data_IF_017405237436
#
_entry.id   IF_017405237436
#
_cell.length_a   1.000
_cell.length_b   1.000
_cell.length_c   1.000
_cell.angle_alpha   90.00
_cell.angle_beta   90.00
_cell.angle_gamma   90.00
#
_symmetry.space_group_name_H-M   'P 1'
#
loop_
_entity.id
_entity.type
_entity.pdbx_description
1 polymer ?
#
# COMPACT_ATOMS: atom_id res chain seq x y z
N UNK A 1 -4.27 -91.23 39.41
CA UNK A 1 -5.93 -91.80 39.42
C UNK A 1 -6.66 -90.69 38.54
N UNK A 2 -7.14 -90.61 37.54
CA UNK A 2 -8.10 -89.59 36.70
C UNK A 2 -7.43 -88.44 36.69
N UNK A 3 -6.91 -87.61 35.75
CA UNK A 3 -7.51 -87.49 34.57
C UNK A 3 -8.49 -86.28 34.31
N UNK A 4 -8.68 -85.26 34.31
CA UNK A 4 -9.24 -84.51 33.03
C UNK A 4 -8.37 -83.39 32.59
N UNK A 5 -8.37 -83.32 30.93
CA UNK A 5 -8.28 -82.33 30.32
C UNK A 5 -8.98 -81.10 30.09
N UNK A 6 -8.63 -80.02 30.17
CA UNK A 6 -9.15 -78.74 30.04
C UNK A 6 -8.88 -78.53 28.34
N UNK A 7 -9.46 -78.73 27.50
CA UNK A 7 -9.31 -78.14 26.21
C UNK A 7 -9.85 -76.81 26.02
N UNK A 8 -8.89 -75.71 26.28
CA UNK A 8 -9.00 -74.22 25.94
C UNK A 8 -9.28 -73.90 24.58
N UNK A 9 -10.32 -73.76 24.07
CA UNK A 9 -10.43 -73.13 22.67
C UNK A 9 -10.32 -71.54 22.58
N UNK A 10 -9.09 -71.23 22.50
CA UNK A 10 -8.99 -70.11 22.00
C UNK A 10 -9.07 -69.48 20.79
N UNK A 11 -10.33 -68.40 20.86
CA UNK A 11 -11.13 -67.85 20.09
C UNK A 11 -10.34 -66.43 20.05
N UNK A 12 -9.56 -66.55 18.61
CA UNK A 12 -8.43 -65.11 18.18
C UNK A 12 -9.74 -64.72 17.67
N UNK A 13 -10.23 -63.64 18.67
CA UNK A 13 -11.17 -62.08 17.85
C UNK A 13 -9.93 -60.99 17.40
N UNK A 14 -10.55 -60.93 16.02
CA UNK A 14 -9.47 -60.34 14.91
C UNK A 14 -10.61 -59.13 15.56
N UNK A 15 -9.91 -58.43 16.37
CA UNK A 15 -10.05 -57.09 16.45
C UNK A 15 -10.14 -55.90 15.13
N UNK A 16 -10.28 -56.02 14.17
CA UNK A 16 -10.23 -55.06 12.96
C UNK A 16 -10.77 -53.70 13.68
N UNK A 17 -9.60 -52.59 14.60
CA UNK A 17 -9.80 -51.65 14.61
C UNK A 17 -10.09 -50.54 13.57
N UNK A 18 -11.06 -50.72 13.70
CA UNK A 18 -11.66 -48.97 12.53
C UNK A 18 -10.29 -47.84 13.62
N UNK A 19 -9.22 -47.59 12.99
CA UNK A 19 -9.05 -46.43 12.88
C UNK A 19 -9.91 -45.41 12.84
N UNK A 20 -10.88 -45.10 13.65
CA UNK A 20 -11.99 -44.11 13.75
C UNK A 20 -11.08 -42.30 13.77
N UNK A 21 -11.22 -41.85 12.50
CA UNK A 21 -10.85 -40.27 12.13
C UNK A 21 -10.89 -39.57 13.65
N UNK A 22 -10.06 -39.05 14.61
CA UNK A 22 -10.38 -38.72 15.79
C UNK A 22 -10.88 -37.28 15.07
N UNK A 23 -12.25 -36.95 15.52
CA UNK A 23 -12.90 -35.77 15.10
C UNK A 23 -12.88 -35.10 16.22
N UNK A 24 -12.17 -33.84 16.69
CA UNK A 24 -12.36 -33.12 17.85
C UNK A 24 -13.97 -32.60 17.93
N UNK A 25 -14.61 -32.13 18.95
CA UNK A 25 -15.90 -32.01 19.04
C UNK A 25 -15.75 -30.75 19.98
N UNK A 26 -15.86 -29.48 19.00
CA UNK A 26 -16.00 -28.26 20.10
C UNK A 26 -17.55 -27.87 20.30
N UNK A 27 -17.37 -27.24 21.64
CA UNK A 27 -18.74 -26.24 21.61
C UNK A 27 -19.87 -26.93 22.32
N UNK A 28 -19.20 -28.14 23.12
CA UNK A 28 -20.83 -29.04 23.32
C UNK A 28 -20.71 -28.82 24.86
N UNK A 29 -20.58 -28.12 25.33
CA UNK A 29 -21.58 -27.50 26.87
C UNK A 29 -22.88 -26.99 26.55
N UNK A 30 -23.87 -28.14 26.54
CA UNK A 30 -25.08 -27.32 26.39
C UNK A 30 -26.31 -26.58 25.42
N UNK A 31 -25.49 -27.14 24.06
CA UNK A 31 -26.28 -27.02 23.01
C UNK A 31 -26.94 -28.57 22.37
N UNK A 32 -28.49 -28.55 22.88
CA UNK A 32 -29.22 -29.51 21.86
C UNK A 32 -29.43 -29.18 20.66
N UNK A 33 -27.85 -28.48 19.86
CA UNK A 33 -28.34 -28.43 18.36
C UNK A 33 -27.45 -29.18 17.15
N UNK A 34 -28.67 -29.39 16.38
CA UNK A 34 -27.64 -30.32 14.98
C UNK A 34 -26.34 -30.13 14.95
N UNK A 35 -26.03 -30.29 14.30
CA UNK A 35 -24.39 -30.48 13.89
C UNK A 35 -23.70 -30.82 12.48
N UNK A 36 -22.58 -29.95 11.71
CA UNK A 36 -22.45 -30.72 10.81
C UNK A 36 -20.70 -30.49 11.17
N UNK A 37 -19.54 -30.69 9.93
CA UNK A 37 -18.46 -31.13 10.02
C UNK A 37 -17.33 -29.65 9.12
N UNK A 38 -16.69 -29.25 9.75
CA UNK A 38 -15.81 -28.56 8.79
C UNK A 38 -14.46 -28.66 8.86
N UNK A 39 -14.16 -29.20 7.60
CA UNK A 39 -13.05 -30.41 6.86
C UNK A 39 -12.25 -29.39 7.00
N UNK A 40 -10.81 -30.58 7.23
CA UNK A 40 -9.70 -30.07 7.35
C UNK A 40 -8.71 -30.70 5.96
N UNK A 41 -9.68 -31.98 5.90
CA UNK A 41 -8.54 -33.06 4.41
C UNK A 41 -8.14 -31.91 3.21
N UNK A 42 -8.71 -31.14 2.33
CA UNK A 42 -8.38 -30.51 1.48
C UNK A 42 -7.95 -29.42 2.13
N UNK A 43 -7.56 -28.59 2.93
CA UNK A 43 -7.54 -26.97 3.45
C UNK A 43 -5.88 -27.32 3.49
N UNK A 44 -5.57 -26.25 2.59
CA UNK A 44 -4.56 -25.94 2.28
C UNK A 44 -4.30 -24.16 2.73
N UNK A 45 -3.03 -24.57 3.13
CA UNK A 45 -2.71 -22.61 3.11
C UNK A 45 -1.20 -21.91 2.23
N UNK A 46 -1.03 -21.23 1.62
CA UNK A 46 -0.23 -20.35 1.07
C UNK A 46 0.02 -19.16 1.32
N UNK A 47 0.94 -18.10 0.82
CA UNK A 47 1.18 -17.41 1.21
C UNK A 47 1.64 -16.28 0.13
N UNK A 48 0.55 -15.26 0.25
CA UNK A 48 1.65 -14.64 -1.15
C UNK A 48 2.54 -13.30 -0.53
N UNK A 49 3.71 -13.26 -1.44
CA UNK A 49 5.24 -13.27 -0.75
C UNK A 49 4.80 -11.39 -2.04
N UNK A 50 4.15 -10.77 -2.52
CA UNK A 50 4.37 -10.03 -3.70
C UNK A 50 4.90 -9.04 -3.54
N UNK A 51 4.49 -8.53 -2.04
CA UNK A 51 5.52 -7.11 -1.66
C UNK A 51 6.70 -7.72 -0.71
N UNK A 52 7.04 -8.69 -0.58
CA UNK A 52 8.00 -9.33 0.31
C UNK A 52 9.50 -9.86 -0.83
N UNK A 53 9.74 -9.59 -2.50
CA UNK A 53 10.82 -9.84 -3.56
C UNK A 53 11.70 -9.71 -2.60
N UNK A 54 11.58 -8.20 -2.44
CA UNK A 54 13.42 -7.55 -1.96
C UNK A 54 13.84 -8.01 -0.58
N UNK A 55 12.79 -8.31 0.53
CA UNK A 55 13.26 -8.84 1.98
C UNK A 55 13.57 -10.04 2.09
N UNK A 56 14.77 -10.32 2.38
CA UNK A 56 14.92 -12.35 2.55
C UNK A 56 14.64 -12.52 4.24
N UNK A 57 13.42 -11.80 4.35
CA UNK A 57 12.50 -11.87 5.76
C UNK A 57 12.19 -13.89 5.40
N UNK A 58 12.95 -14.28 6.04
CA UNK A 58 12.18 -15.93 6.37
C UNK A 58 10.75 -16.17 6.17
N UNK A 59 10.79 -17.23 5.26
CA UNK A 59 9.68 -17.32 5.08
C UNK A 59 8.75 -18.37 6.31
N UNK A 60 8.18 -17.76 6.93
CA UNK A 60 8.06 -18.40 8.13
C UNK A 60 6.86 -19.68 7.37
N UNK A 61 7.39 -21.01 8.59
CA UNK A 61 7.08 -22.17 8.18
C UNK A 61 4.90 -22.03 8.11
N UNK A 62 4.53 -22.29 7.09
CA UNK A 62 3.20 -22.60 7.29
C UNK A 62 2.58 -23.85 8.20
N UNK A 63 3.03 -24.48 8.79
CA UNK A 63 2.80 -25.91 9.90
C UNK A 63 2.89 -24.99 11.06
N UNK A 64 3.26 -23.46 11.43
CA UNK A 64 3.30 -23.06 12.57
C UNK A 64 1.97 -21.89 12.39
N UNK A 65 1.08 -21.58 11.28
CA UNK A 65 0.42 -20.72 11.47
C UNK A 65 -1.26 -21.03 12.31
N UNK A 66 -1.42 -19.89 13.09
CA UNK A 66 -2.23 -20.20 14.23
C UNK A 66 -3.64 -20.11 12.91
N UNK A 67 -5.03 -20.97 13.72
CA UNK A 67 -6.22 -20.65 13.26
C UNK A 67 -7.21 -20.53 14.64
N UNK A 68 -7.93 -19.82 14.33
CA UNK A 68 -9.02 -19.12 15.65
C UNK A 68 -10.31 -19.43 14.64
N UNK A 69 -11.35 -20.06 15.37
CA UNK A 69 -12.42 -19.68 14.51
C UNK A 69 -13.86 -18.87 15.78
N UNK A 70 -14.12 -18.53 14.65
CA UNK A 70 -15.37 -17.92 16.04
C UNK A 70 -17.16 -17.90 14.98
N UNK A 71 -17.50 -17.69 16.13
CA UNK A 71 -19.16 -17.84 15.60
C UNK A 71 -19.47 -16.96 15.31
N UNK A 72 -21.20 -16.95 14.93
CA UNK A 72 -21.86 -15.48 14.12
C UNK A 72 -21.42 -14.22 15.46
N UNK A 73 -21.53 -14.64 16.58
CA UNK A 73 -21.16 -13.35 17.48
C UNK A 73 -19.76 -12.73 17.55
N UNK A 74 -18.80 -13.14 17.17
CA UNK A 74 -17.68 -13.49 17.21
C UNK A 74 -17.30 -13.85 18.32
N UNK A 75 -17.33 -14.84 18.92
CA UNK A 75 -16.71 -15.01 20.40
C UNK A 75 -16.27 -16.81 19.58
N UNK A 76 -14.61 -16.58 20.15
CA UNK A 76 -13.99 -17.95 19.37
C UNK A 76 -14.55 -19.17 19.89
N UNK A 77 -14.77 -20.45 19.14
CA UNK A 77 -14.86 -21.32 19.47
C UNK A 77 -13.97 -22.67 19.26
N UNK A 78 -13.51 -23.31 20.15
CA UNK A 78 -12.49 -24.08 20.96
C UNK A 78 -11.36 -23.13 21.28
N UNK A 79 -10.26 -23.88 20.95
CA UNK A 79 -8.88 -23.52 21.68
C UNK A 79 -8.11 -22.98 19.98
N UNK A 80 -6.75 -22.18 20.06
CA UNK A 80 -6.01 -22.12 19.00
C UNK A 80 -5.83 -23.12 18.33
N UNK A 81 -5.64 -23.85 17.32
CA UNK A 81 -5.22 -24.61 16.43
C UNK A 81 -3.71 -24.19 16.02
N UNK A 82 -2.92 -24.80 15.44
CA UNK A 82 -1.77 -25.10 14.72
C UNK A 82 -1.89 -25.85 13.41
N UNK A 83 -1.37 -24.82 12.32
CA UNK A 83 -2.42 -25.80 11.35
C UNK A 83 -1.31 -27.00 10.66
N UNK A 84 0.13 -27.26 11.14
CA UNK A 84 0.37 -28.63 10.95
C UNK A 84 0.00 -29.36 11.88
N UNK A 85 -0.76 -29.22 12.94
CA UNK A 85 -0.97 -30.18 13.83
C UNK A 85 -2.78 -30.26 13.44
N UNK A 86 -3.53 -29.28 12.80
CA UNK A 86 -4.95 -29.71 12.50
C UNK A 86 -5.15 -31.23 12.80
N UNK A 87 -6.63 -31.43 13.22
CA UNK A 87 -7.72 -32.31 12.78
C UNK A 87 -7.97 -32.97 11.61
N UNK A 88 -8.78 -33.47 10.99
CA UNK A 88 -9.04 -34.06 9.76
C UNK A 88 -10.66 -33.28 9.75
N UNK A 89 -11.29 -32.88 10.86
CA UNK A 89 -11.86 -32.19 10.47
C UNK A 89 -12.81 -31.71 12.17
N UNK A 90 -13.56 -30.66 12.28
CA UNK A 90 -14.24 -30.32 13.84
C UNK A 90 -15.72 -30.21 13.35
N UNK A 91 -16.01 -31.32 14.63
CA UNK A 91 -17.86 -30.77 14.36
C UNK A 91 -18.17 -29.81 15.42
N UNK A 92 -18.86 -28.70 14.46
CA UNK A 92 -19.69 -27.42 14.55
C UNK A 92 -21.29 -27.29 15.09
N UNK A 93 -21.68 -26.97 15.83
CA UNK A 93 -23.43 -26.42 15.87
C UNK A 93 -23.26 -25.86 14.26
N UNK A 94 -24.40 -26.41 14.04
CA UNK A 94 -25.19 -25.43 12.63
C UNK A 94 -25.30 -23.72 12.87
N UNK A 95 -24.23 -23.56 12.29
CA UNK A 95 -24.38 -21.49 11.54
C UNK A 95 -23.55 -21.26 10.96
N UNK A 96 -23.54 -19.85 11.14
CA UNK A 96 -22.27 -19.51 10.59
C UNK A 96 -20.94 -19.57 11.32
N UNK A 97 -20.23 -19.38 10.65
CA UNK A 97 -18.66 -19.23 11.20
C UNK A 97 -17.71 -18.00 10.35
N UNK A 98 -16.57 -17.88 11.55
CA UNK A 98 -15.45 -16.91 10.42
C UNK A 98 -14.48 -17.47 10.78
N UNK A 99 -13.09 -17.51 10.07
CA UNK A 99 -12.15 -18.01 10.39
C UNK A 99 -11.08 -17.47 10.51
N UNK A 100 -9.67 -16.96 11.45
CA UNK A 100 -8.52 -15.79 11.23
C UNK A 100 -7.19 -17.21 11.12
N UNK A 101 -6.34 -16.80 10.21
CA UNK A 101 -5.36 -17.32 9.94
C UNK A 101 -4.40 -16.14 10.29
N UNK A 102 -3.25 -16.86 10.95
CA UNK A 102 -2.48 -15.74 11.05
C UNK A 102 -0.92 -16.80 11.18
N UNK A 103 0.05 -16.34 10.68
CA UNK A 103 1.23 -16.95 10.58
C UNK A 103 2.36 -16.54 12.42
N UNK A 104 1.63 -16.23 13.19
CA UNK A 104 1.98 -15.58 14.57
C UNK A 104 0.60 -15.48 15.54
N UNK A 105 0.99 -16.34 16.91
CA UNK A 105 0.19 -16.37 17.62
C UNK A 105 -0.46 -15.16 18.36
N UNK A 106 0.31 -14.29 18.58
CA UNK A 106 0.29 -12.64 18.46
C UNK A 106 0.80 -11.56 17.77
N UNK A 107 0.43 -10.45 17.18
CA UNK A 107 1.12 -9.61 16.25
C UNK A 107 1.87 -8.86 16.91
N UNK A 108 3.12 -8.34 17.20
CA UNK A 108 3.84 -7.40 17.83
C UNK A 108 3.39 -5.99 17.33
N UNK A 109 3.42 -4.78 18.47
CA UNK A 109 2.78 -3.97 17.73
C UNK A 109 3.70 -2.64 16.67
N UNK A 110 5.33 -3.31 17.33
CA UNK A 110 6.24 -3.03 16.23
C UNK A 110 7.67 -3.90 16.02
N UNK A 111 7.86 -4.56 15.23
CA UNK A 111 9.09 -4.89 15.00
C UNK A 111 9.95 -4.87 13.92
N UNK A 112 11.37 -4.89 13.91
CA UNK A 112 12.31 -4.58 12.62
C UNK A 112 12.07 -6.39 12.19
N UNK A 113 12.06 -6.28 10.82
CA UNK A 113 12.31 -7.83 9.83
C UNK A 113 11.13 -9.31 10.40
N UNK A 114 9.77 -8.57 10.93
CA UNK A 114 8.98 -9.51 11.44
C UNK A 114 7.69 -9.23 10.57
N UNK A 115 7.81 -9.29 8.74
CA UNK A 115 5.91 -9.87 8.26
C UNK A 115 5.13 -10.59 8.96
N UNK A 116 3.74 -9.78 9.27
CA UNK A 116 3.03 -11.07 9.36
C UNK A 116 1.90 -11.42 8.41
N UNK A 117 1.62 -12.95 8.10
CA UNK A 117 1.05 -12.82 6.87
C UNK A 117 -0.50 -13.54 7.45
N UNK A 118 -1.37 -13.56 6.79
CA UNK A 118 -2.77 -13.70 7.73
C UNK A 118 -4.29 -13.83 6.68
N UNK A 119 -5.00 -14.79 6.74
CA UNK A 119 -6.37 -14.22 5.99
C UNK A 119 -7.55 -14.42 7.08
N UNK A 120 -8.37 -13.61 6.75
CA UNK A 120 -10.12 -13.69 7.22
C UNK A 120 -10.43 -14.43 6.36
N UNK A 121 -11.21 -15.55 6.81
CA UNK A 121 -12.13 -16.69 5.77
C UNK A 121 -14.16 -15.99 6.82
N UNK A 122 -14.84 -15.20 6.08
CA UNK A 122 -16.04 -14.83 6.60
C UNK A 122 -17.05 -15.61 5.99
N UNK A 123 -18.87 -16.13 6.44
CA UNK A 123 -19.54 -16.87 5.75
C UNK A 123 -19.14 -18.32 5.88
N UNK A 124 -18.87 -18.83 6.92
CA UNK A 124 -18.50 -20.06 6.99
C UNK A 124 -19.78 -21.22 7.00
N UNK A 125 -20.61 -21.33 5.94
CA UNK A 125 -21.95 -22.01 6.89
C UNK A 125 -21.87 -23.74 7.17
N UNK A 126 -22.26 -24.00 8.19
CA UNK A 126 -22.00 -25.29 8.80
C UNK A 126 -23.64 -25.60 8.81
N UNK A 127 -24.29 -26.96 8.23
CA UNK A 127 -25.36 -27.68 8.07
C UNK A 127 -25.71 -28.64 8.59
N UNK A 128 -26.73 -29.13 8.95
CA UNK A 128 -27.04 -30.70 9.85
C UNK A 128 -26.42 -31.86 9.30
N UNK A 129 -25.54 -32.58 9.51
CA UNK A 129 -25.29 -33.91 8.90
C UNK A 129 -24.15 -33.80 7.88
N UNK A 130 -24.04 -31.96 7.21
CA UNK A 130 -23.13 -32.19 6.03
C UNK A 130 -21.90 -31.71 6.59
N UNK A 131 -20.94 -31.43 5.37
CA UNK A 131 -19.51 -31.85 5.75
C UNK A 131 -19.31 -30.20 5.03
N UNK A 132 -18.48 -29.24 5.61
CA UNK A 132 -17.87 -27.98 4.65
C UNK A 132 -16.57 -28.11 4.39
N UNK A 133 -16.08 -27.85 3.40
CA UNK A 133 -14.75 -27.50 2.92
C UNK A 133 -14.02 -26.48 2.56
N UNK A 134 -13.26 -25.85 2.86
CA UNK A 134 -12.80 -24.59 2.56
C UNK A 134 -11.66 -24.69 1.01
N UNK A 135 -10.68 -25.37 1.06
CA UNK A 135 -10.03 -25.67 -0.01
C UNK A 135 -8.88 -24.87 0.60
N UNK A 136 -8.04 -24.18 -0.65
CA UNK A 136 -6.69 -23.43 -0.24
C UNK A 136 -6.99 -21.35 -0.16
N UNK A 137 -6.54 -21.29 1.55
CA UNK A 137 -6.41 -20.23 1.37
C UNK A 137 -5.22 -19.25 1.29
N UNK A 138 -5.06 -17.98 0.82
CA UNK A 138 -4.44 -17.49 0.17
C UNK A 138 -4.18 -16.57 1.56
N UNK A 139 -2.80 -16.30 2.02
CA UNK A 139 -2.46 -15.31 3.39
C UNK A 139 -1.70 -14.67 2.77
N UNK A 140 -1.72 -12.80 2.58
CA UNK A 140 -1.50 -11.74 2.71
C UNK A 140 -0.92 -10.99 4.07
N UNK A 141 0.09 -10.21 3.50
CA UNK A 141 1.09 -9.22 4.40
C UNK A 141 -0.29 -8.86 5.48
N UNK A 142 -0.65 -8.81 6.64
CA UNK A 142 -1.46 -8.25 7.71
C UNK A 142 -1.13 -7.13 8.38
N UNK A 143 0.03 -6.84 8.43
CA UNK A 143 1.06 -5.66 9.27
C UNK A 143 0.99 -4.82 7.95
N UNK A 144 1.71 -3.65 8.48
CA UNK A 144 2.00 -2.23 8.19
C UNK A 144 3.65 -2.71 7.66
N UNK A 145 3.85 -2.71 6.47
CA UNK A 145 5.84 -2.75 6.05
C UNK A 145 5.92 -1.08 5.92
N UNK A 146 7.24 -0.21 6.79
CA UNK A 146 7.75 0.62 6.26
C UNK A 146 9.30 0.60 5.89
N UNK A 147 10.07 1.24 5.00
CA UNK A 147 10.76 1.45 4.93
C UNK A 147 11.63 2.96 5.36
N UNK A 148 12.38 3.12 5.81
CA UNK A 148 12.93 4.88 5.87
C UNK A 148 14.42 4.77 4.99
N UNK A 149 14.39 5.83 3.87
CA UNK A 149 15.41 6.18 2.89
C UNK A 149 15.96 7.53 2.74
N UNK A 150 16.95 8.08 2.50
CA UNK A 150 17.73 9.20 1.91
C UNK A 150 17.95 9.50 0.26
N UNK A 151 17.30 10.56 -0.16
CA UNK A 151 17.87 10.73 -1.23
C UNK A 151 19.88 10.84 -1.48
N UNK A 152 20.34 10.80 -2.84
CA UNK A 152 21.77 11.12 -2.59
C UNK A 152 22.20 12.69 -2.22
N UNK A 153 21.85 13.49 -2.02
CA UNK A 153 22.10 14.55 -1.96
C UNK A 153 21.46 14.67 -0.12
N UNK A 154 20.39 14.34 0.00
CA UNK A 154 20.19 14.40 1.94
C UNK A 154 21.39 13.16 2.31
N UNK A 155 22.07 12.13 1.94
CA UNK A 155 22.85 11.61 2.42
C UNK A 155 24.39 12.51 2.64
N UNK A 156 24.35 13.13 1.68
CA UNK A 156 25.72 14.17 1.51
C UNK A 156 25.61 14.71 3.00
N UNK A 157 24.97 15.59 3.01
CA UNK A 157 24.78 16.51 3.96
C UNK A 157 23.99 16.34 5.43
N UNK A 158 23.76 14.78 5.27
CA UNK A 158 23.07 14.33 7.05
C UNK A 158 24.25 14.21 7.99
N UNK A 159 24.04 14.40 9.19
CA UNK A 159 24.72 14.13 10.50
C UNK A 159 24.40 12.27 10.91
N UNK A 160 25.51 11.71 11.39
CA UNK A 160 25.37 11.00 12.07
C UNK A 160 24.74 10.76 13.46
N UNK A 161 23.67 11.57 13.50
CA UNK A 161 23.14 11.68 14.79
C UNK A 161 21.81 11.13 14.15
N UNK A 162 21.30 11.66 12.88
CA UNK A 162 20.05 11.64 12.53
C UNK A 162 19.52 9.94 12.70
N UNK A 163 17.83 10.84 12.78
CA UNK A 163 17.32 9.21 13.16
C UNK A 163 15.51 9.61 12.73
N UNK A 164 15.07 9.10 12.17
CA UNK A 164 13.91 9.27 12.37
C UNK A 164 13.15 7.69 13.21
N UNK A 165 12.25 8.82 13.98
CA UNK A 165 11.03 7.13 14.72
C UNK A 165 9.83 7.74 14.10
N UNK A 166 9.13 5.99 13.34
CA UNK A 166 7.94 6.15 13.21
C UNK A 166 6.92 5.20 13.83
N UNK A 167 6.14 6.24 14.50
CA UNK A 167 5.06 5.75 15.05
C UNK A 167 3.09 4.97 14.53
N UNK A 168 2.93 3.95 14.76
CA UNK A 168 1.37 3.46 14.21
C UNK A 168 1.05 3.03 15.36
N UNK A 169 -0.48 3.33 15.97
CA UNK A 169 -1.13 2.99 16.46
C UNK A 169 -0.37 2.56 18.16
N UNK A 170 0.14 1.69 18.19
CA UNK A 170 0.74 1.39 20.17
C UNK A 170 2.48 1.45 19.25
N UNK A 171 2.34 1.03 18.09
CA UNK A 171 3.82 0.31 17.64
C UNK A 171 4.86 1.91 17.53
N UNK A 172 6.11 1.52 17.82
CA UNK A 172 7.06 2.94 17.46
C UNK A 172 8.43 2.02 17.34
N UNK A 173 8.75 2.95 15.73
CA UNK A 173 10.46 2.14 16.06
C UNK A 173 11.29 3.35 15.81
N UNK A 174 12.47 3.28 15.76
CA UNK A 174 13.52 4.36 15.79
C UNK A 174 14.54 3.43 14.24
N UNK A 175 14.27 4.29 13.52
CA UNK A 175 15.54 4.00 11.99
C UNK A 175 16.47 5.25 12.32
N UNK A 176 17.77 4.69 13.06
CA UNK A 176 18.92 5.36 12.77
C UNK A 176 19.83 5.49 10.65
N UNK A 177 20.25 7.07 11.24
CA UNK A 177 20.92 6.98 9.97
C UNK A 177 21.57 5.88 9.32
N UNK A 178 21.69 5.22 8.22
CA UNK A 178 22.14 3.57 7.90
C UNK A 178 21.11 2.59 8.25
N UNK A 179 20.28 2.92 8.56
CA UNK A 179 19.26 1.30 9.07
C UNK A 179 18.52 0.88 7.78
N UNK A 180 18.70 -0.30 7.04
CA UNK A 180 18.45 -0.82 6.03
C UNK A 180 17.20 -1.23 6.33
N UNK A 181 16.56 -2.24 7.62
CA UNK A 181 15.66 -3.06 7.19
C UNK A 181 14.16 -2.52 7.49
N UNK A 182 13.65 -2.92 6.78
CA UNK A 182 11.66 -2.69 7.38
C UNK A 182 11.54 -2.93 8.24
N UNK A 183 10.73 -1.78 9.55
CA UNK A 183 10.45 -2.11 10.35
C UNK A 183 8.48 -2.77 9.82
N UNK A 184 8.38 -3.55 10.56
CA UNK A 184 6.46 -3.95 10.58
C UNK A 184 5.68 -3.42 11.66
N UNK A 185 4.41 -2.85 11.74
CA UNK A 185 3.89 -2.49 12.53
C UNK A 185 2.32 -3.00 12.40
N UNK A 186 1.89 -3.38 13.66
CA UNK A 186 0.37 -4.06 13.90
C UNK A 186 -0.42 -3.20 12.65
N UNK A 187 -1.23 -2.84 12.34
CA UNK A 187 -2.44 -2.23 11.54
C UNK A 187 -3.25 -1.98 12.75
N UNK A 188 -3.20 -0.76 13.05
CA UNK A 188 -4.70 -0.85 13.64
C UNK A 188 -6.19 -0.34 13.20
N UNK A 189 -7.15 -0.71 14.07
CA UNK A 189 -8.48 -0.92 13.96
C UNK A 189 -9.20 0.50 13.59
N UNK A 190 -8.44 0.81 14.81
CA UNK A 190 -9.45 2.55 14.72
C UNK A 190 -8.82 3.49 14.60
N UNK A 191 -7.69 4.00 13.74
CA UNK A 191 -7.05 4.76 13.55
C UNK A 191 -6.09 4.35 12.87
N UNK A 192 -6.24 4.87 11.37
CA UNK A 192 -5.07 4.53 10.32
C UNK A 192 -3.98 5.74 10.43
N UNK A 193 -3.48 6.06 11.82
CA UNK A 193 -2.76 7.23 11.27
C UNK A 193 -1.57 6.71 11.79
N UNK A 194 -0.28 7.29 10.79
CA UNK A 194 1.60 7.30 10.83
C UNK A 194 2.09 8.78 11.08
N UNK A 195 2.43 8.53 12.02
CA UNK A 195 3.32 9.70 12.51
C UNK A 195 4.97 9.41 12.28
N UNK A 196 5.51 10.53 11.62
CA UNK A 196 7.06 10.15 11.43
C UNK A 196 8.16 11.77 11.67
N UNK A 197 8.63 11.03 12.99
CA UNK A 197 9.54 12.51 13.63
C UNK A 197 11.12 12.05 12.94
N UNK A 198 11.51 13.35 12.04
CA UNK A 198 12.92 13.09 12.00
C UNK A 198 13.54 14.02 12.87
N UNK A 199 15.11 13.64 13.46
CA UNK A 199 15.67 14.51 14.23
C UNK A 199 17.10 14.35 14.32
N UNK A 200 17.86 15.34 13.65
CA UNK A 200 19.52 15.00 13.63
C UNK A 200 19.83 16.42 12.84
N UNK A 201 21.09 16.67 12.83
CA UNK A 201 21.58 17.10 12.13
C UNK A 201 21.52 17.32 10.28
N UNK A 202 21.44 18.55 9.70
CA UNK A 202 21.20 18.37 8.10
C UNK A 202 21.92 19.73 7.67
N UNK A 203 23.30 19.40 6.68
CA UNK A 203 24.08 20.42 6.91
C UNK A 203 24.78 21.69 7.41
N UNK A 204 25.09 20.82 8.71
CA UNK A 204 25.46 21.40 10.14
C UNK A 204 24.40 21.55 10.89
N UNK A 205 23.48 22.01 10.65
CA UNK A 205 22.43 22.83 11.28
C UNK A 205 21.49 21.62 12.42
N UNK A 206 21.26 20.89 13.44
CA UNK A 206 20.51 20.67 14.31
C UNK A 206 18.84 20.75 13.75
N UNK A 207 18.05 20.09 13.51
CA UNK A 207 16.50 20.27 13.56
C UNK A 207 15.74 18.69 13.86
N UNK A 208 14.34 19.37 13.66
CA UNK A 208 12.99 18.58 13.94
C UNK A 208 12.42 18.67 13.09
N UNK A 209 11.61 17.32 12.85
CA UNK A 209 10.64 17.80 11.48
C UNK A 209 9.57 16.64 11.79
N UNK A 210 8.48 16.59 12.15
CA UNK A 210 6.98 15.72 12.49
C UNK A 210 6.10 15.70 11.33
N UNK A 211 5.77 14.86 10.79
CA UNK A 211 4.77 14.79 9.90
C UNK A 211 3.83 13.62 10.31
N UNK A 212 2.43 13.64 9.96
CA UNK A 212 1.42 12.66 10.25
C UNK A 212 0.85 12.05 8.91
N UNK A 213 0.02 11.07 8.68
CA UNK A 213 0.07 10.79 7.16
C UNK A 213 -1.30 9.73 7.65
N UNK A 214 -2.01 9.98 7.19
CA UNK A 214 -3.77 8.95 6.87
C UNK A 214 -3.88 7.67 6.24
N UNK A 215 -4.79 7.02 6.35
CA UNK A 215 -4.93 5.93 5.52
C UNK A 215 -4.15 4.93 5.21
N UNK A 216 -3.10 4.52 6.65
CA UNK A 216 -2.17 3.62 6.55
C UNK A 216 -2.66 2.49 7.07
N UNK A 217 -3.02 1.35 5.93
CA UNK A 217 -4.10 0.28 6.54
C UNK A 217 -2.66 -0.99 5.95
N UNK A 218 -3.80 -2.25 6.67
CA UNK A 218 -2.85 -3.46 6.78
C UNK A 218 -2.48 -4.06 5.65
N UNK A 219 -1.37 -4.56 5.36
CA UNK A 219 -1.12 -5.06 3.91
C UNK A 219 0.00 -3.78 3.06
N UNK A 220 0.31 -3.02 3.34
CA UNK A 220 0.75 -1.84 2.34
C UNK A 220 1.96 -2.05 2.95
N UNK A 221 2.80 -1.10 2.16
CA UNK A 221 4.51 -0.91 2.26
C UNK A 221 4.50 1.17 2.00
N UNK A 222 4.74 1.17 3.22
CA UNK A 222 5.15 2.92 3.50
C UNK A 222 6.86 2.93 3.26
N UNK A 223 7.28 3.47 1.89
CA UNK A 223 8.42 3.94 1.46
C UNK A 223 8.69 5.49 1.72
N UNK A 224 9.23 5.74 2.82
CA UNK A 224 9.68 6.99 3.28
C UNK A 224 10.94 7.53 3.08
N UNK A 225 11.10 8.74 1.63
CA UNK A 225 12.41 8.80 1.97
C UNK A 225 12.42 10.47 2.12
N UNK A 226 13.26 10.94 2.89
CA UNK A 226 13.53 11.91 2.86
C UNK A 226 14.41 12.69 1.97
N UNK A 227 14.22 13.90 1.40
CA UNK A 227 14.57 14.82 0.49
C UNK A 227 15.41 15.72 0.72
N UNK A 228 16.09 15.97 -0.21
CA UNK A 228 17.24 17.93 0.43
C UNK A 228 16.87 18.57 -0.87
N UNK A 229 16.49 19.35 -0.67
CA UNK A 229 15.84 20.94 -1.87
C UNK A 229 16.44 21.65 -1.61
N UNK A 230 17.93 22.31 -2.63
CA UNK A 230 18.11 23.51 -3.21
C UNK A 230 17.04 24.38 -3.66
N UNK A 231 16.87 25.42 -3.33
CA UNK A 231 16.36 26.28 -4.21
C UNK A 231 17.03 27.17 -5.35
N UNK A 232 16.77 28.13 -6.04
CA UNK A 232 17.74 28.99 -7.09
C UNK A 232 18.62 29.79 -5.74
N UNK A 233 18.36 29.62 -4.97
CA UNK A 233 18.75 31.19 -4.32
C UNK A 233 19.29 30.59 -2.98
N UNK A 234 19.83 28.92 -3.24
CA UNK A 234 20.96 28.96 -2.22
C UNK A 234 20.28 28.65 -0.76
N UNK A 235 19.50 28.65 -0.48
CA UNK A 235 18.66 28.39 0.43
C UNK A 235 18.05 26.89 0.29
N UNK A 236 17.89 26.04 1.37
CA UNK A 236 17.81 24.65 1.28
C UNK A 236 16.55 24.35 2.44
N UNK A 237 15.67 23.61 1.46
CA UNK A 237 14.80 23.15 2.48
C UNK A 237 14.91 21.70 2.25
N UNK A 238 14.31 20.18 3.67
CA UNK A 238 14.14 19.17 3.39
C UNK A 238 12.90 18.70 3.45
N UNK A 239 12.61 18.22 3.08
CA UNK A 239 11.04 17.36 2.89
C UNK A 239 10.81 15.94 2.70
N UNK A 240 9.94 15.24 3.16
CA UNK A 240 9.18 13.95 3.39
C UNK A 240 8.36 13.60 2.13
N UNK A 241 9.34 12.41 1.33
CA UNK A 241 8.17 11.72 0.39
C UNK A 241 8.06 9.97 0.88
N UNK A 242 6.18 10.30 0.49
CA UNK A 242 6.26 9.01 1.35
C UNK A 242 5.26 8.06 -0.67
N UNK A 243 5.91 7.02 -0.59
CA UNK A 243 5.20 6.25 -1.35
C UNK A 243 4.38 4.73 -0.69
N UNK A 244 3.26 4.95 -1.37
CA UNK A 244 2.58 3.60 -0.72
C UNK A 244 3.03 2.34 -2.40
N UNK A 245 3.33 1.26 -1.47
CA UNK A 245 3.14 0.51 -2.30
C UNK A 245 2.16 -0.72 -1.93
N UNK A 246 1.18 -1.26 -2.54
CA UNK A 246 0.50 -2.51 -1.99
C UNK A 246 0.21 -3.68 -2.96
N UNK A 247 -0.20 -4.81 -2.63
CA UNK A 247 -0.36 -5.76 -3.84
C UNK A 247 -1.61 -5.74 -4.58
N UNK A 248 -2.98 -4.81 -4.36
CA UNK A 248 -3.93 -4.98 -4.98
C UNK A 248 -4.20 -3.37 -5.12
N UNK A 249 -4.09 -3.02 -6.55
CA UNK A 249 -4.99 -1.86 -6.87
C UNK A 249 -5.93 -1.39 -6.80
N UNK A 250 -6.40 -1.25 -5.59
CA UNK A 250 -7.63 -0.38 -5.12
C UNK A 250 -7.34 1.43 -4.73
N UNK A 251 -6.57 1.75 -5.97
CA UNK A 251 -6.61 3.59 -5.68
C UNK A 251 -8.01 4.48 -5.71
N UNK A 252 -7.83 4.49 -4.01
CA UNK A 252 -9.33 4.98 -3.22
C UNK A 252 -8.19 5.69 -2.34
N UNK A 253 -7.76 7.06 -2.14
CA UNK A 253 -7.58 7.63 -1.28
C UNK A 253 -7.30 8.46 -1.05
N UNK A 254 -7.76 9.66 -0.31
CA UNK A 254 -7.54 11.21 -0.31
C UNK A 254 -6.63 10.66 0.88
N UNK A 255 -5.22 11.12 0.90
CA UNK A 255 -4.64 11.61 1.45
C UNK A 255 -3.94 12.90 2.13
N UNK A 256 -5.10 12.92 3.38
CA UNK A 256 -4.84 14.32 4.11
C UNK A 256 -3.50 14.28 4.74
N UNK A 257 -2.76 14.77 4.27
CA UNK A 257 -1.73 15.24 4.99
C UNK A 257 -1.80 16.76 5.89
N UNK A 258 -2.26 16.49 7.41
CA UNK A 258 -1.47 17.87 8.23
C UNK A 258 -0.45 18.30 8.77
N UNK A 259 -0.31 19.38 7.97
CA UNK A 259 1.48 20.14 8.67
C UNK A 259 0.86 20.52 9.81
N UNK A 260 1.95 19.67 10.91
CA UNK A 260 2.33 20.97 11.97
C UNK A 260 3.96 21.27 11.57
N UNK A 261 4.07 22.25 11.17
CA UNK A 261 5.39 23.36 10.95
C UNK A 261 5.88 24.10 11.88
N UNK A 262 6.71 23.78 13.04
CA UNK A 262 6.95 24.59 13.98
C UNK A 262 8.03 24.97 13.57
N UNK A 263 8.21 26.74 12.96
CA UNK A 263 9.34 27.51 12.32
C UNK A 263 9.08 28.40 11.51
N UNK A 264 9.46 28.84 11.60
CA UNK A 264 8.69 30.14 10.76
C UNK A 264 9.42 29.87 9.53
N UNK A 265 8.78 29.79 8.19
CA UNK A 265 9.25 29.69 6.46
C UNK A 265 8.93 31.18 6.44
N UNK A 266 10.53 32.05 6.01
CA UNK A 266 10.23 33.53 5.52
C UNK A 266 9.80 33.43 4.15
N UNK A 267 10.06 32.28 3.29
CA UNK A 267 9.26 32.68 1.78
C UNK A 267 8.70 31.58 1.17
N UNK A 268 7.44 30.83 1.29
CA UNK A 268 6.67 30.18 0.74
C UNK A 268 5.97 31.16 -0.75
N UNK A 269 6.98 31.13 -1.58
CA UNK A 269 5.95 31.72 -2.96
C UNK A 269 4.59 31.16 -3.08
N UNK A 270 3.46 32.03 -3.10
CA UNK A 270 2.43 32.22 -2.99
C UNK A 270 1.67 30.63 -4.05
N UNK A 271 1.64 30.03 -3.75
CA UNK A 271 0.62 28.97 -3.81
C UNK A 271 -0.74 28.86 -2.55
N UNK A 272 -2.20 29.51 -2.57
CA UNK A 272 -2.74 29.47 -1.58
C UNK A 272 -3.24 28.30 -1.44
N UNK A 273 -2.35 27.08 -0.37
CA UNK A 273 -3.15 25.77 -0.31
C UNK A 273 -3.89 25.66 0.78
N UNK A 274 -5.02 26.90 1.26
CA UNK A 274 -5.85 27.48 1.88
C UNK A 274 -7.18 27.73 1.84
N UNK A 275 -7.20 26.86 0.71
CA UNK A 275 -8.75 27.04 -0.46
C UNK A 275 -8.87 25.69 -1.10
N UNK A 276 -9.86 24.81 -0.60
CA UNK A 276 -10.54 23.63 -1.08
C UNK A 276 -11.23 23.46 -2.38
N UNK A 277 -11.43 24.80 -2.53
CA UNK A 277 -12.10 24.50 -4.35
C UNK A 277 -10.90 25.09 -5.44
N UNK A 278 -9.77 25.46 -5.08
CA UNK A 278 -9.44 25.31 -6.18
C UNK A 278 -8.58 24.21 -6.64
N UNK A 279 -8.52 24.37 -8.23
CA UNK A 279 -8.19 23.03 -8.95
C UNK A 279 -6.70 22.69 -8.41
N UNK A 280 -6.48 21.35 -8.11
CA UNK A 280 -4.89 20.78 -7.88
C UNK A 280 -4.31 19.77 -8.81
N UNK A 281 -3.17 19.91 -8.82
CA UNK A 281 -2.41 18.43 -9.41
C UNK A 281 -1.60 17.96 -8.44
N UNK A 282 -1.70 16.62 -9.01
CA UNK A 282 -1.07 15.18 -7.89
C UNK A 282 -0.16 14.51 -8.53
N UNK A 283 0.58 14.61 -8.62
CA UNK A 283 2.10 13.07 -8.62
C UNK A 283 1.79 12.16 -7.47
N UNK A 284 1.22 10.86 -7.85
CA UNK A 284 1.75 9.27 -7.11
C UNK A 284 0.94 9.75 -5.71
N UNK A 285 -0.18 11.30 -5.76
CA UNK A 285 -1.16 10.61 -4.11
C UNK A 285 -0.46 12.19 -3.56
N UNK A 286 0.72 12.75 -4.24
CA UNK A 286 1.46 13.79 -3.33
C UNK A 286 1.20 15.30 -4.10
N UNK A 287 2.10 16.51 -3.52
CA UNK A 287 2.55 17.81 -4.55
C UNK A 287 3.13 17.08 -6.12
N UNK A 288 3.00 17.97 -7.03
CA UNK A 288 4.22 17.22 -7.69
C UNK A 288 5.50 18.10 -8.01
N UNK A 289 6.52 17.64 -7.84
CA UNK A 289 7.57 17.51 -7.15
C UNK A 289 7.99 18.62 -8.08
N UNK A 290 8.96 19.97 -7.48
CA UNK A 290 9.38 21.10 -7.85
C UNK A 290 10.71 20.89 -8.48
N UNK A 291 11.20 19.69 -8.06
CA UNK A 291 12.68 19.62 -8.63
C UNK A 291 12.32 18.17 -10.17
N UNK A 292 13.04 18.77 -11.05
CA UNK A 292 12.83 17.96 -12.51
C UNK A 292 12.56 16.32 -12.11
N UNK A 293 11.52 15.48 -12.75
CA UNK A 293 12.00 14.54 -12.74
C UNK A 293 12.63 13.43 -13.84
N UNK A 294 13.66 12.79 -13.24
CA UNK A 294 14.36 12.02 -14.09
C UNK A 294 13.58 11.35 -15.03
N UNK A 295 13.30 11.15 -16.36
CA UNK A 295 12.78 10.53 -17.13
C UNK A 295 13.57 9.41 -17.86
N UNK A 296 13.35 7.56 -17.52
CA UNK A 296 14.00 6.83 -18.38
C UNK A 296 13.10 6.18 -19.03
N UNK A 297 13.27 5.35 -19.89
CA UNK A 297 12.49 4.16 -21.02
C UNK A 297 11.60 3.66 -20.42
N UNK A 298 10.29 3.33 -21.01
CA UNK A 298 9.26 2.98 -20.01
C UNK A 298 8.94 3.36 -19.13
N UNK A 299 9.30 4.27 -18.27
CA UNK A 299 8.60 5.17 -16.99
C UNK A 299 7.06 5.13 -17.55
N UNK A 300 6.46 5.12 -16.46
CA UNK A 300 4.92 5.45 -16.38
C UNK A 300 4.92 7.10 -15.32
N UNK A 301 4.11 7.48 -16.23
CA UNK A 301 4.35 9.30 -15.54
C UNK A 301 2.76 10.02 -15.31
N UNK A 302 1.95 9.76 -14.97
CA UNK A 302 0.81 10.03 -14.51
C UNK A 302 0.26 11.05 -13.76
N UNK A 303 -0.65 11.97 -13.16
CA UNK A 303 -0.74 13.36 -12.77
C UNK A 303 -2.33 13.28 -12.59
N UNK A 304 -2.66 13.29 -11.24
CA UNK A 304 -4.37 13.10 -10.87
C UNK A 304 -4.73 14.63 -11.10
N UNK A 305 -5.36 15.08 -11.65
CA UNK A 305 -6.01 16.38 -11.69
C UNK A 305 -7.14 16.50 -10.84
N UNK A 306 -7.34 17.33 -9.92
CA UNK A 306 -8.68 17.67 -9.27
C UNK A 306 -9.33 19.16 -9.23
N UNK A 307 -10.52 19.39 -9.73
CA UNK A 307 -11.12 20.75 -9.90
C UNK A 307 -12.67 20.09 -9.34
N UNK A 308 -12.77 20.45 -7.72
CA UNK A 308 -13.64 20.38 -7.01
C UNK A 308 -15.24 20.91 -7.40
N UNK A 309 -15.12 21.77 -8.54
CA UNK A 309 -16.23 22.73 -9.00
C UNK A 309 -16.23 22.18 -10.76
N UNK A 310 -15.21 21.31 -11.18
CA UNK A 310 -15.72 20.96 -12.41
C UNK A 310 -14.75 21.42 -13.31
N UNK A 311 -14.16 20.97 -13.97
CA UNK A 311 -13.26 21.87 -15.35
C UNK A 311 -13.93 22.64 -15.88
N UNK A 312 -13.31 24.02 -15.97
CA UNK A 312 -14.05 24.93 -17.48
C UNK A 312 -12.63 25.07 -18.50
N UNK A 313 -11.80 25.24 -18.07
CA UNK A 313 -10.38 25.23 -18.82
C UNK A 313 -9.35 24.28 -18.06
N UNK A 314 -8.93 23.65 -19.29
CA UNK A 314 -7.50 23.05 -19.38
C UNK A 314 -6.42 23.27 -20.30
N UNK A 315 -5.21 24.17 -19.64
CA UNK A 315 -4.34 24.18 -20.83
C UNK A 315 -2.91 23.59 -20.76
N UNK A 316 -2.08 23.12 -21.79
CA UNK A 316 -0.23 22.56 -20.96
C UNK A 316 -0.03 23.31 -21.86
N UNK A 317 0.85 24.31 -21.11
CA UNK A 317 2.05 25.04 -21.86
C UNK A 317 2.96 24.22 -21.59
N UNK A 318 4.02 23.85 -22.80
CA UNK A 318 5.50 23.42 -22.89
C UNK A 318 6.62 24.57 -23.28
N UNK A 319 7.66 24.52 -22.31
CA UNK A 319 9.11 24.98 -22.17
C UNK A 319 10.11 23.67 -22.18
N UNK A 320 11.00 23.79 -22.71
CA UNK A 320 12.52 23.34 -22.83
C UNK A 320 13.70 24.17 -22.80
N UNK A 321 14.68 23.40 -22.31
CA UNK A 321 15.94 23.74 -22.17
C UNK A 321 16.71 23.58 -23.64
N UNK A 322 15.93 22.38 -24.27
CA UNK A 322 16.92 21.75 -25.34
C UNK A 322 16.56 22.38 -26.49
N UNK A 323 17.79 22.85 -27.21
CA UNK A 323 17.63 23.93 -28.26
C UNK A 323 16.67 23.37 -30.04
N UNK A 324 16.87 21.82 -29.64
CA UNK A 324 16.26 20.89 -30.27
C UNK A 324 15.42 20.17 -30.62
N UNK A 325 14.54 20.48 -29.05
CA UNK A 325 12.84 20.29 -28.81
C UNK A 325 12.04 21.25 -29.15
N UNK A 326 12.71 22.68 -28.95
CA UNK A 326 12.23 24.52 -29.28
C UNK A 326 12.38 24.00 -30.84
N UNK A 327 13.33 23.67 -31.77
CA UNK A 327 13.52 24.28 -32.86
C UNK A 327 12.52 22.94 -33.83
N UNK A 328 12.47 21.79 -33.12
CA UNK A 328 11.40 20.49 -33.58
C UNK A 328 10.10 20.77 -33.35
N UNK A 329 9.72 21.07 -32.13
CA UNK A 329 8.62 20.82 -31.31
C UNK A 329 7.63 21.94 -31.24
N UNK A 330 8.66 23.19 -30.24
CA UNK A 330 7.77 23.88 -29.98
C UNK A 330 7.63 25.27 -31.26
N UNK A 331 8.12 24.89 -32.39
CA UNK A 331 8.45 25.91 -33.01
C UNK A 331 7.03 25.62 -34.23
N UNK A 332 6.41 24.51 -33.91
CA UNK A 332 4.90 24.53 -34.47
C UNK A 332 3.91 25.03 -34.02
N UNK A 333 4.56 25.80 -33.08
CA UNK A 333 3.18 26.57 -32.57
C UNK A 333 1.81 26.13 -31.95
N UNK A 334 2.38 24.93 -31.42
CA UNK A 334 1.16 23.69 -30.33
C UNK A 334 1.00 24.29 -29.59
N UNK A 335 2.19 24.78 -28.48
CA UNK A 335 1.96 25.30 -26.95
C UNK A 335 1.15 26.80 -26.93
N UNK A 336 0.00 27.14 -26.01
CA UNK A 336 -0.48 25.94 -25.33
C UNK A 336 -1.42 25.02 -26.31
N UNK A 337 -1.19 23.63 -25.60
CA UNK A 337 -2.47 22.68 -25.94
C UNK A 337 -3.74 22.91 -25.47
N UNK A 338 -4.81 23.13 -25.60
CA UNK A 338 -6.55 23.48 -25.20
C UNK A 338 -6.67 21.69 -24.90
N UNK A 339 -6.70 21.62 -23.98
CA UNK A 339 -7.07 20.27 -23.71
C UNK A 339 -8.42 19.84 -23.85
N UNK A 340 -9.41 21.22 -24.08
CA UNK A 340 -10.71 20.45 -24.21
C UNK A 340 -11.25 21.05 -25.48
N UNK A 341 -10.41 21.97 -26.04
CA UNK A 341 -11.29 22.43 -27.66
C UNK A 341 -9.58 22.37 -27.97
N UNK A 342 -9.00 21.45 -28.32
CA UNK A 342 -8.15 21.17 -29.12
C UNK A 342 -8.17 21.36 -30.60
N UNK A 343 -7.07 22.54 -31.56
CA UNK A 343 -6.83 22.38 -32.88
C UNK A 343 -6.63 21.69 -34.06
N UNK A 344 -6.54 20.88 -34.83
CA UNK A 344 -6.30 20.02 -35.44
C UNK A 344 -5.03 19.40 -35.71
N UNK A 345 -3.83 20.44 -35.34
CA UNK A 345 -2.88 20.21 -35.01
C UNK A 345 -2.65 19.76 -33.60
N UNK A 346 -2.88 20.43 -32.70
CA UNK A 346 -2.92 19.73 -30.84
C UNK A 346 -3.50 18.56 -31.15
N UNK A 347 -4.52 17.98 -31.83
CA UNK A 347 -5.10 16.75 -31.87
C UNK A 347 -4.30 15.73 -32.33
N UNK A 348 -3.49 16.38 -33.18
CA UNK A 348 -2.31 14.92 -33.72
C UNK A 348 -1.07 14.74 -32.52
N UNK A 349 -1.10 15.97 -32.28
CA UNK A 349 -0.08 15.84 -30.72
C UNK A 349 -0.76 14.88 -29.80
N UNK A 350 -1.72 15.17 -29.35
CA UNK A 350 -1.99 14.54 -28.25
C UNK A 350 -2.73 13.18 -28.18
N UNK A 351 -2.91 12.43 -29.97
CA UNK A 351 -3.11 11.24 -30.20
C UNK A 351 -1.35 10.52 -30.48
N UNK A 352 -0.66 11.57 -30.48
CA UNK A 352 0.89 10.63 -30.51
C UNK A 352 1.03 10.51 -29.08
N UNK A 353 1.06 10.95 -28.38
CA UNK A 353 1.42 10.83 -26.70
C UNK A 353 0.76 10.66 -25.86
N UNK A 354 -0.46 10.35 -26.47
CA UNK A 354 -2.15 9.38 -25.85
C UNK A 354 -2.68 9.84 -25.09
N UNK A 355 -2.52 11.41 -24.81
CA UNK A 355 -3.46 12.34 -24.11
C UNK A 355 -4.80 12.33 -24.15
N UNK A 356 -5.04 12.16 -22.89
CA UNK A 356 -7.09 12.54 -23.00
C UNK A 356 -7.34 13.79 -23.20
N UNK A 357 -8.20 13.87 -24.68
CA UNK A 357 -8.69 15.26 -24.72
C UNK A 357 -10.15 15.75 -24.88
N UNK A 358 -10.69 16.73 -25.56
CA UNK A 358 -12.15 16.65 -25.75
C UNK A 358 -12.84 17.09 -25.03
N UNK A 359 -14.09 17.38 -25.41
CA UNK A 359 -15.24 18.45 -24.63
C UNK A 359 -15.89 17.45 -23.54
N UNK A 360 -14.81 16.14 -23.31
CA UNK A 360 -15.61 15.22 -22.14
C UNK A 360 -14.64 15.40 -21.06
N UNK A 361 -13.90 16.35 -20.72
CA UNK A 361 -12.59 16.71 -19.99
C UNK A 361 -13.83 17.83 -18.65
N UNK A 362 -14.40 18.79 -19.98
CA UNK A 362 -15.32 19.54 -19.34
C UNK A 362 -16.68 19.57 -18.09
N UNK A 363 -16.41 20.23 -16.58
CA UNK A 363 -17.47 19.89 -15.93
C UNK A 363 -16.72 18.39 -15.10
N UNK A 364 -15.43 18.03 -15.22
CA UNK A 364 -15.10 16.79 -14.34
C UNK A 364 -14.52 17.19 -13.07
N UNK A 365 -14.78 16.89 -12.01
CA UNK A 365 -13.93 16.77 -10.85
C UNK A 365 -12.98 16.37 -10.70
N UNK A 366 -12.43 15.26 -11.38
CA UNK A 366 -10.95 14.53 -11.76
C UNK A 366 -10.93 14.32 -12.79
N UNK A 367 -9.44 14.18 -12.79
CA UNK A 367 -8.75 13.41 -14.11
C UNK A 367 -7.47 12.99 -14.32
N UNK A 368 -7.23 12.16 -14.79
CA UNK A 368 -5.59 11.82 -15.49
C UNK A 368 -5.29 12.22 -16.53
N UNK A 369 -3.52 13.25 -16.04
CA UNK A 369 -3.17 13.65 -16.97
C UNK A 369 -1.99 12.32 -17.19
N UNK A 370 -1.68 11.84 -18.13
CA UNK A 370 -1.17 10.93 -18.72
C UNK A 370 -0.08 11.20 -19.54
N UNK A 371 1.52 11.46 -19.10
CA UNK A 371 2.30 11.69 -20.02
C UNK A 371 3.60 10.76 -20.37
N UNK A 372 3.19 9.23 -19.65
CA UNK A 372 3.68 8.01 -20.20
C UNK A 372 3.94 7.82 -21.43
N UNK A 373 3.17 8.04 -22.72
CA UNK A 373 3.06 7.92 -24.20
C UNK A 373 4.53 9.04 -24.41
N UNK A 374 4.55 10.07 -23.82
CA UNK A 374 5.58 11.48 -24.21
C UNK A 374 6.97 10.79 -23.41
N UNK A 375 7.24 10.11 -22.83
CA UNK A 375 7.99 9.64 -22.15
C UNK A 375 9.54 8.99 -23.03
N UNK A 376 9.37 8.05 -23.81
CA UNK A 376 10.13 7.91 -24.70
C UNK A 376 10.64 8.34 -25.64
N UNK A 377 9.68 9.35 -26.54
CA UNK A 377 9.55 10.38 -27.71
C UNK A 377 10.47 11.29 -27.10
N UNK A 378 10.54 11.89 -25.49
CA UNK A 378 11.23 13.29 -25.49
C UNK A 378 13.09 12.92 -24.79
N UNK A 379 13.18 10.84 -24.40
CA UNK A 379 14.35 10.96 -24.21
C UNK A 379 15.55 11.22 -25.60
N UNK A 380 14.87 11.63 -26.88
CA UNK A 380 15.34 11.98 -28.14
C UNK A 380 15.91 13.35 -27.98
N UNK A 381 15.35 13.95 -26.85
CA UNK A 381 15.97 15.38 -26.84
C UNK A 381 16.49 15.39 -25.02
N UNK A 382 17.52 16.04 -24.79
CA UNK A 382 18.60 16.44 -23.91
C UNK A 382 18.10 17.18 -23.46
N UNK A 383 17.93 17.17 -21.82
CA UNK A 383 17.55 18.80 -21.43
C UNK A 383 16.32 19.00 -20.43
N UNK A 384 15.94 19.90 -19.89
CA UNK A 384 14.56 19.39 -18.67
C UNK A 384 13.42 20.43 -20.00
N UNK A 385 12.49 19.29 -19.15
CA UNK A 385 11.10 19.67 -20.11
C UNK A 385 10.24 20.28 -19.54
N UNK A 386 9.47 21.54 -19.54
CA UNK A 386 8.85 21.88 -18.35
C UNK A 386 7.39 21.63 -19.20
N UNK A 387 6.11 21.00 -18.49
CA UNK A 387 4.64 20.89 -18.91
C UNK A 387 3.73 21.36 -17.67
N UNK A 388 3.24 22.98 -18.49
CA UNK A 388 2.45 23.56 -17.08
C UNK A 388 1.26 23.26 -17.38
N UNK A 389 0.64 23.00 -16.44
CA UNK A 389 -0.87 22.58 -16.06
C UNK A 389 -2.07 23.79 -15.64
N UNK A 390 -2.41 24.66 -16.32
CA UNK A 390 -2.89 25.81 -16.53
C UNK A 390 -4.79 24.99 -16.04
N UNK A 391 -5.70 25.06 -15.27
CA UNK A 391 -6.54 24.72 -15.06
C UNK A 391 -7.28 25.79 -14.65
N UNK A 392 -9.06 26.02 -14.84
CA UNK A 392 -9.88 26.87 -14.37
C UNK A 392 -10.91 26.20 -14.16
N UNK A 393 -11.79 26.24 -13.11
CA UNK A 393 -12.87 25.69 -12.80
C UNK A 393 -14.31 26.57 -13.41
N UNK A 394 -15.25 25.75 -13.18
CA UNK A 394 -16.52 26.42 -13.66
C UNK A 394 -16.68 27.85 -12.52
N UNK A 395 -16.22 27.81 -11.50
CA UNK A 395 -16.65 28.91 -10.51
C UNK A 395 -15.27 30.31 -10.92
N UNK A 396 -14.31 29.93 -11.56
CA UNK A 396 -13.41 30.40 -12.12
C UNK A 396 -12.22 30.73 -11.37
N UNK A 397 -11.90 29.39 -10.20
CA UNK A 397 -10.90 29.32 -9.68
C UNK A 397 -9.71 29.00 -10.28
N UNK A 398 -8.54 28.91 -10.41
CA UNK A 398 -7.44 28.55 -11.43
C UNK A 398 -6.11 28.26 -10.75
N UNK A 399 -5.76 27.46 -11.15
CA UNK A 399 -4.39 26.98 -10.64
C UNK A 399 -3.54 26.85 -11.87
N UNK A 400 -2.03 26.90 -11.90
CA UNK A 400 -1.05 26.78 -12.72
C UNK A 400 0.00 26.09 -12.10
N UNK A 401 0.23 24.42 -12.71
CA UNK A 401 0.79 23.94 -12.04
C UNK A 401 2.15 23.28 -12.73
N UNK A 402 3.48 23.27 -12.72
CA UNK A 402 4.71 22.99 -13.71
C UNK A 402 4.96 22.07 -13.26
N UNK A 403 4.98 20.75 -14.60
CA UNK A 403 5.57 19.75 -14.47
C UNK A 403 6.70 19.39 -14.72
N UNK A 404 8.56 19.37 -14.55
CA UNK A 404 9.48 19.27 -14.83
C UNK A 404 10.00 17.85 -15.53
N UNK A 405 10.62 17.70 -16.16
CA UNK A 405 11.12 16.26 -16.54
C UNK A 405 12.51 16.76 -16.96
N UNK A 406 13.59 15.76 -16.94
CA UNK A 406 15.22 15.97 -16.95
C UNK A 406 15.61 14.49 -18.16
N UNK A 407 15.69 15.09 -19.27
CA UNK A 407 16.46 14.08 -19.73
C UNK A 407 17.97 14.26 -19.84
N UNK A 408 18.55 13.45 -19.42
CA UNK A 408 19.81 13.03 -19.69
C UNK A 408 20.88 12.99 -21.01
#
# INVERSE_FOLDING_TARGET
>A
MKLFKFISIITLALSIGLAGCEREKIGYEDKNGATGTLSFMNFGIETSTSIDIVTRAGSSDINNYVIRIFDANGEQVGDDYIYGQMPEGIVLVTGTYSMKIQSVSQIPAAEFEAPVYGATVNGIVIEEDQTTDLGTITCKLINIKVSVGYSDLMQEVLGDDAKVVVEIGNGSLNFPKGETKCGYFAAPEASNAMTVKFTGTVDGNYGTMTRAFTDVKAGQWRKITFIYIENEEGNVTFDIQVEDWCDERELASNVEVSEEVIGPDPDAGEGDDSNPDVPKVFYKGGSVPKSPIVITDGMQLSFTISAPKGIASFTVDMASTSDVFNNEVLSMGISPIDMINPSEAQIAICNMFGFTYGSALAGLTETTFDLSGAVTPLLGFPGTHTFTLNITDTEGNSSSTPIKMKVN
#
